data_IF_926247928769
#
_entry.id   IF_926247928769
#
_cell.length_a   1.000
_cell.length_b   1.000
_cell.length_c   1.000
_cell.angle_alpha   90.00
_cell.angle_beta   90.00
_cell.angle_gamma   90.00
#
_symmetry.space_group_name_H-M   'P 1'
#
loop_
_entity.id
_entity.type
_entity.pdbx_description
1 polymer ?
#
# COMPACT_ATOMS: atom_id res chain seq x y z
N UNK A 1 -31.87 -65.18 53.10
CA UNK A 1 -30.78 -64.86 52.35
C UNK A 1 -31.67 -64.22 51.05
N UNK A 2 -31.17 -63.30 50.84
CA UNK A 2 -31.73 -62.76 49.83
C UNK A 2 -30.40 -61.55 49.17
N UNK A 3 -29.99 -62.33 47.82
CA UNK A 3 -28.89 -61.16 47.52
C UNK A 3 -29.33 -59.89 46.51
N UNK A 4 -28.52 -58.73 47.41
CA UNK A 4 -28.87 -57.80 46.52
C UNK A 4 -27.75 -57.58 45.92
N UNK A 5 -27.95 -57.19 44.58
CA UNK A 5 -26.75 -57.11 43.44
C UNK A 5 -26.51 -55.35 43.28
N UNK A 6 -25.67 -54.83 43.37
CA UNK A 6 -25.14 -53.22 43.32
C UNK A 6 -24.53 -53.21 41.77
N UNK A 7 -25.09 -52.84 41.24
CA UNK A 7 -24.49 -52.15 39.76
C UNK A 7 -23.70 -50.84 39.80
N UNK A 8 -22.69 -50.58 39.84
CA UNK A 8 -22.21 -49.44 39.63
C UNK A 8 -22.48 -48.86 38.31
N UNK A 9 -22.52 -47.93 37.73
CA UNK A 9 -22.87 -46.86 37.05
C UNK A 9 -21.36 -46.20 36.80
N UNK A 10 -20.91 -46.54 35.72
CA UNK A 10 -19.40 -46.01 35.24
C UNK A 10 -20.01 -44.29 35.31
N UNK A 11 -18.64 -43.05 35.31
CA UNK A 11 -18.64 -42.14 35.04
C UNK A 11 -18.24 -42.04 33.88
N UNK A 12 -19.23 -41.50 32.91
CA UNK A 12 -18.31 -40.69 31.87
C UNK A 12 -18.38 -39.08 31.79
N UNK A 13 -17.22 -38.17 31.52
CA UNK A 13 -17.55 -37.00 31.62
C UNK A 13 -17.36 -36.02 30.24
N UNK A 14 -19.00 -35.54 29.92
CA UNK A 14 -19.11 -35.08 28.78
C UNK A 14 -17.65 -33.71 28.21
N UNK A 15 -16.98 -34.57 27.90
CA UNK A 15 -16.15 -33.48 26.70
C UNK A 15 -16.70 -32.31 26.22
N UNK A 16 -16.96 -31.04 27.27
CA UNK A 16 -16.99 -30.30 26.57
C UNK A 16 -16.05 -29.95 25.41
N UNK A 17 -16.08 -30.03 24.06
CA UNK A 17 -15.02 -30.04 22.98
C UNK A 17 -14.91 -28.27 23.27
N UNK A 18 -13.74 -27.81 23.64
CA UNK A 18 -13.26 -26.36 23.48
C UNK A 18 -13.26 -26.14 22.18
N UNK A 19 -14.22 -25.82 21.21
CA UNK A 19 -13.99 -24.88 20.19
C UNK A 19 -13.40 -24.16 20.19
N UNK A 20 -11.75 -23.79 19.93
CA UNK A 20 -11.30 -23.01 19.41
C UNK A 20 -11.70 -22.19 17.95
N UNK A 21 -12.22 -21.66 18.30
CA UNK A 21 -12.59 -20.69 16.91
C UNK A 21 -11.19 -20.17 16.59
N UNK A 22 -10.84 -20.50 15.56
CA UNK A 22 -10.02 -19.75 14.65
C UNK A 22 -10.39 -18.57 13.90
N UNK A 23 -10.24 -17.21 14.29
CA UNK A 23 -10.32 -16.34 13.85
C UNK A 23 -10.64 -16.38 12.39
N UNK A 24 -11.80 -16.63 11.69
CA UNK A 24 -11.95 -16.42 9.99
C UNK A 24 -11.36 -15.00 9.38
N UNK A 25 -10.97 -14.14 10.33
CA UNK A 25 -10.88 -13.18 10.17
C UNK A 25 -9.26 -13.06 9.04
N UNK A 26 -8.90 -13.40 8.84
CA UNK A 26 -7.34 -13.46 8.33
C UNK A 26 -7.53 -13.41 6.29
N UNK A 27 -8.59 -14.24 5.92
CA UNK A 27 -8.31 -14.58 4.48
C UNK A 27 -9.31 -13.53 3.91
N UNK A 28 -10.22 -12.39 4.76
CA UNK A 28 -11.29 -11.30 3.76
C UNK A 28 -10.29 -10.30 3.20
N UNK A 29 -9.76 -10.01 4.24
CA UNK A 29 -8.81 -8.73 3.09
C UNK A 29 -8.12 -9.26 2.31
N UNK A 30 -7.60 -10.55 2.44
CA UNK A 30 -6.31 -11.13 1.05
C UNK A 30 -7.02 -11.47 0.17
N UNK A 31 -7.73 -11.63 0.12
CA UNK A 31 -9.43 -11.98 -1.25
C UNK A 31 -9.25 -10.86 -1.86
N UNK A 32 -9.90 -10.36 -0.70
CA UNK A 32 -10.34 -8.90 -1.71
C UNK A 32 -9.18 -8.08 -2.09
N UNK A 33 -7.86 -7.96 -1.78
CA UNK A 33 -7.21 -7.15 -2.44
C UNK A 33 -6.66 -8.26 -3.75
N UNK A 34 -6.48 -9.72 -3.55
CA UNK A 34 -6.32 -10.19 -4.80
C UNK A 34 -7.45 -9.68 -6.22
N UNK A 35 -8.46 -10.34 -5.47
CA UNK A 35 -9.55 -9.57 -6.63
C UNK A 35 -9.58 -7.56 -7.19
N UNK A 36 -8.91 -7.26 -6.02
CA UNK A 36 -8.95 -5.84 -6.37
C UNK A 36 -7.91 -5.50 -7.54
N UNK A 37 -6.69 -6.62 -7.34
CA UNK A 37 -5.88 -6.26 -8.50
C UNK A 37 -5.92 -7.24 -9.93
N UNK A 38 -6.96 -8.46 -9.77
CA UNK A 38 -7.25 -8.41 -11.05
C UNK A 38 -8.26 -7.63 -11.53
N UNK A 39 -8.99 -7.09 -10.89
CA UNK A 39 -9.85 -5.68 -11.55
C UNK A 39 -8.98 -4.65 -12.13
N UNK A 40 -8.02 -4.49 -11.30
CA UNK A 40 -6.77 -3.05 -11.59
C UNK A 40 -6.38 -3.93 -12.55
N UNK A 41 -5.90 -5.00 -13.42
CA UNK A 41 -5.03 -5.75 -14.22
C UNK A 41 -6.12 -5.58 -15.93
N UNK A 42 -7.28 -5.95 -15.37
CA UNK A 42 -8.41 -6.10 -16.78
C UNK A 42 -8.51 -4.41 -17.21
N UNK A 43 -8.38 -3.61 -16.03
CA UNK A 43 -8.70 -1.55 -16.32
C UNK A 43 -7.42 -1.26 -17.01
N UNK A 44 -6.16 -2.54 -16.85
CA UNK A 44 -4.62 -1.76 -17.52
C UNK A 44 -4.58 -1.87 -18.42
N UNK A 45 -5.00 -3.26 -19.17
CA UNK A 45 -4.91 -3.92 -20.18
C UNK A 45 -5.91 -3.04 -21.37
N UNK A 46 -7.10 -2.88 -20.32
CA UNK A 46 -7.95 -1.86 -21.45
C UNK A 46 -7.73 -0.03 -21.30
N UNK A 47 -6.22 -0.39 -21.20
CA UNK A 47 -5.50 1.14 -21.14
C UNK A 47 -6.38 2.36 -20.12
N UNK A 48 -7.13 1.62 -19.64
CA UNK A 48 -7.96 2.83 -18.52
C UNK A 48 -6.91 2.75 -16.89
N UNK A 49 -6.22 4.04 -17.18
CA UNK A 49 -4.73 3.82 -16.70
C UNK A 49 -5.43 4.30 -15.27
N UNK A 50 -6.17 5.66 -14.99
CA UNK A 50 -6.55 5.76 -14.16
C UNK A 50 -7.54 5.16 -13.24
N UNK A 51 -8.67 4.12 -13.70
CA UNK A 51 -9.34 3.44 -13.21
C UNK A 51 -8.94 2.30 -12.26
N UNK A 52 -7.69 1.76 -13.09
CA UNK A 52 -6.45 0.94 -13.12
C UNK A 52 -6.30 1.11 -11.67
N UNK A 53 -5.54 2.50 -11.57
CA UNK A 53 -4.90 2.92 -10.58
C UNK A 53 -5.50 2.98 -8.93
N UNK A 54 -6.84 3.24 -9.63
CA UNK A 54 -7.71 3.34 -8.40
C UNK A 54 -8.13 1.47 -7.69
N UNK A 55 -7.87 1.29 -8.34
CA UNK A 55 -8.48 -0.63 -8.02
C UNK A 55 -6.97 -0.91 -7.77
N UNK A 56 -5.96 -0.63 -7.91
CA UNK A 56 -4.12 -1.08 -7.54
C UNK A 56 -3.90 -0.36 -6.21
N UNK A 57 -4.58 0.90 -5.83
CA UNK A 57 -4.30 1.89 -4.39
C UNK A 57 -5.56 0.96 -3.61
N UNK A 58 -6.49 0.83 -4.14
CA UNK A 58 -7.40 0.20 -2.95
C UNK A 58 -7.12 -1.28 -2.41
N UNK A 59 -6.00 -1.84 -3.15
CA UNK A 59 -5.90 -3.43 -3.21
C UNK A 59 -4.37 -2.82 -1.84
N UNK A 60 -3.23 -1.89 -2.43
CA UNK A 60 -2.49 -1.69 -1.88
C UNK A 60 -3.07 -1.12 -0.40
N UNK A 61 -4.24 -0.52 -0.04
CA UNK A 61 -4.10 -0.28 1.23
C UNK A 61 -4.62 -1.30 2.22
N UNK A 62 -4.86 -2.47 1.50
CA UNK A 62 -5.40 -3.71 2.47
C UNK A 62 -3.82 -4.49 2.53
N UNK A 63 -2.88 -3.90 2.02
CA UNK A 63 -1.14 -4.49 2.64
C UNK A 63 -1.31 -4.57 4.48
N UNK A 64 -0.05 -5.32 4.81
CA UNK A 64 0.32 -5.73 6.05
C UNK A 64 1.41 -6.09 5.87
N UNK A 65 2.31 -5.21 5.57
CA UNK A 65 3.54 -5.69 5.41
C UNK A 65 4.44 -5.70 7.02
N UNK A 66 5.48 -6.88 7.30
CA UNK A 66 5.80 -7.91 6.06
C UNK A 66 4.56 -9.26 5.83
N UNK A 67 3.54 -8.86 6.68
CA UNK A 67 2.71 -10.27 7.03
C UNK A 67 2.36 -10.52 5.39
N UNK A 68 1.51 -9.32 4.71
CA UNK A 68 1.12 -9.76 3.29
C UNK A 68 1.13 -8.55 2.76
N UNK A 69 1.77 -8.93 1.03
CA UNK A 69 2.09 -8.00 0.26
C UNK A 69 1.69 -8.56 -1.26
N UNK A 70 1.36 -7.68 -1.99
CA UNK A 70 1.42 -8.73 -3.36
C UNK A 70 2.41 -7.29 -4.19
N UNK A 71 3.59 -7.89 -4.32
CA UNK A 71 4.48 -7.09 -4.95
C UNK A 71 4.03 -6.55 -6.74
N UNK A 72 3.12 -7.67 -7.17
CA UNK A 72 2.45 -7.39 -8.51
C UNK A 72 1.68 -5.76 -8.43
N UNK A 73 1.23 -5.83 -7.56
CA UNK A 73 0.55 -4.71 -7.48
C UNK A 73 0.94 -3.09 -7.34
N UNK A 74 1.98 -3.33 -6.44
CA UNK A 74 3.55 -2.45 -6.34
C UNK A 74 3.50 -1.76 -7.74
N UNK A 75 4.39 -3.21 -8.47
CA UNK A 75 5.02 -2.81 -9.98
C UNK A 75 3.93 -2.14 -10.78
N UNK A 76 2.57 -2.79 -10.73
CA UNK A 76 1.34 -2.36 -11.38
C UNK A 76 0.84 -0.72 -11.18
N UNK A 77 1.12 -0.31 -10.08
CA UNK A 77 0.89 0.93 -9.39
C UNK A 77 1.73 2.18 -10.34
N UNK A 78 3.22 1.48 -9.43
CA UNK A 78 4.11 2.34 -10.56
C UNK A 78 3.99 2.48 -12.48
N UNK A 79 3.08 1.58 -13.15
CA UNK A 79 3.16 1.48 -14.29
C UNK A 79 1.90 1.89 -14.53
N UNK A 80 1.30 2.17 -13.87
CA UNK A 80 -0.62 3.41 -14.22
C UNK A 80 0.16 4.75 -14.11
N UNK A 81 1.05 5.10 -13.02
CA UNK A 81 1.72 6.49 -13.02
C UNK A 81 2.84 6.90 -14.52
N UNK A 82 3.09 5.46 -14.33
CA UNK A 82 4.25 5.94 -15.95
C UNK A 82 3.65 6.16 -17.40
N UNK A 83 2.22 5.54 -17.33
CA UNK A 83 1.52 5.45 -18.46
C UNK A 83 0.79 6.80 -18.51
N UNK A 84 0.59 7.60 -17.74
CA UNK A 84 -0.18 8.88 -17.23
C UNK A 84 0.93 9.98 -17.22
N UNK A 85 2.12 9.84 -17.37
CA UNK A 85 3.35 10.44 -17.79
C UNK A 85 3.90 10.75 -15.60
N UNK A 86 3.68 10.41 -15.20
CA UNK A 86 3.64 10.83 -13.28
C UNK A 86 4.70 9.91 -13.07
N UNK A 87 5.90 10.59 -13.56
CA UNK A 87 7.18 9.67 -13.19
C UNK A 87 7.87 9.93 -11.82
N UNK A 88 7.08 10.67 -10.98
CA UNK A 88 7.64 10.89 -9.68
C UNK A 88 6.87 9.84 -9.29
N UNK A 89 5.67 9.82 -9.36
CA UNK A 89 5.11 8.61 -8.33
C UNK A 89 4.97 7.13 -9.30
N UNK A 90 5.18 6.90 -10.33
CA UNK A 90 5.68 5.88 -10.97
C UNK A 90 7.67 5.55 -10.12
N UNK A 91 8.75 5.80 -10.21
CA UNK A 91 9.81 6.02 -9.34
C UNK A 91 9.53 5.49 -8.11
N UNK A 92 8.72 6.35 -7.42
CA UNK A 92 8.45 5.66 -5.90
C UNK A 92 8.17 4.43 -5.79
N UNK A 93 7.05 4.11 -6.32
CA UNK A 93 6.20 2.88 -5.85
C UNK A 93 7.41 1.69 -7.22
N UNK A 94 8.33 2.51 -8.32
CA UNK A 94 8.99 1.33 -8.40
C UNK A 94 10.14 1.37 -7.32
N UNK A 95 10.64 2.03 -6.67
CA UNK A 95 11.92 1.97 -5.53
C UNK A 95 11.13 1.10 -4.72
N UNK A 96 9.63 1.24 -3.73
CA UNK A 96 9.27 0.15 -3.27
C UNK A 96 8.77 -0.99 -3.46
N UNK A 97 8.44 -1.38 -5.23
CA UNK A 97 8.59 -2.76 -5.19
C UNK A 97 10.20 -3.37 -5.68
N UNK A 98 11.19 -2.35 -5.27
CA UNK A 98 12.61 -3.10 -5.15
C UNK A 98 12.63 -3.73 -3.84
N UNK A 99 11.78 -2.63 -2.95
CA UNK A 99 11.99 -3.54 -1.30
C UNK A 99 11.00 -4.50 -1.30
N UNK A 100 10.31 -5.04 -1.75
CA UNK A 100 9.25 -5.81 -1.18
C UNK A 100 9.52 -7.11 -2.24
N UNK A 101 9.71 -6.82 -3.53
CA UNK A 101 9.94 -8.24 -4.10
C UNK A 101 11.54 -8.63 -4.15
N UNK A 102 11.38 -9.46 -3.43
CA UNK A 102 12.87 -10.31 -2.88
C UNK A 102 13.55 -11.81 -4.02
N UNK A 103 12.30 -11.63 -5.03
CA UNK A 103 12.45 -12.97 -6.07
C UNK A 103 13.96 -12.12 -7.03
N UNK A 104 14.88 -12.49 -6.90
CA UNK A 104 16.29 -12.63 -7.60
C UNK A 104 15.81 -11.62 -9.37
N UNK A 105 14.68 -12.65 -9.81
CA UNK A 105 14.14 -12.44 -10.88
C UNK A 105 13.45 -10.89 -11.66
N UNK A 106 13.26 -10.55 -10.22
CA UNK A 106 12.21 -9.58 -10.32
C UNK A 106 13.54 -7.80 -9.91
N UNK A 107 14.64 -7.95 -9.87
CA UNK A 107 15.81 -7.51 -9.24
C UNK A 107 16.40 -6.17 -10.24
N UNK A 108 16.64 -7.06 -11.76
CA UNK A 108 17.29 -6.60 -12.87
C UNK A 108 16.47 -5.84 -13.54
N UNK A 109 14.67 -6.51 -13.86
CA UNK A 109 13.88 -5.75 -14.13
C UNK A 109 13.20 -4.54 -13.44
N UNK A 110 13.35 -3.88 -11.96
CA UNK A 110 12.82 -3.26 -11.07
C UNK A 110 14.16 -1.94 -11.29
N UNK A 111 15.53 -2.23 -11.18
CA UNK A 111 16.67 -1.53 -11.54
C UNK A 111 16.60 -0.52 -12.63
N UNK A 112 16.79 -1.77 -13.84
CA UNK A 112 16.12 -0.83 -15.03
C UNK A 112 15.38 0.13 -15.26
N UNK A 113 14.05 -0.23 -14.56
CA UNK A 113 12.86 0.79 -14.43
C UNK A 113 13.23 1.90 -13.87
N UNK A 114 13.98 2.03 -12.59
CA UNK A 114 14.02 2.89 -11.78
C UNK A 114 15.01 3.98 -12.50
N UNK A 115 16.08 3.16 -12.75
CA UNK A 115 16.93 4.39 -13.70
C UNK A 115 16.43 4.92 -15.13
N UNK A 116 15.89 4.29 -15.85
CA UNK A 116 14.90 5.01 -16.87
C UNK A 116 13.91 5.72 -16.66
N UNK A 117 12.91 5.56 -15.65
CA UNK A 117 11.56 6.42 -15.08
C UNK A 117 12.78 8.06 -14.53
N UNK A 118 13.82 7.35 -13.16
CA UNK A 118 14.21 8.44 -12.88
C UNK A 118 15.36 9.94 -13.77
N UNK A 119 15.46 8.83 -15.31
CA UNK A 119 16.49 9.77 -16.06
C UNK A 119 15.17 10.67 -16.95
N UNK A 120 13.79 10.47 -16.56
CA UNK A 120 13.03 11.69 -17.04
C UNK A 120 12.40 12.95 -16.50
N UNK A 121 12.94 12.21 -14.98
CA UNK A 121 12.53 13.35 -14.18
C UNK A 121 12.90 14.75 -14.03
N UNK A 122 13.00 15.77 -14.33
CA UNK A 122 13.46 16.97 -14.80
C UNK A 122 13.30 18.29 -14.18
N UNK A 123 11.82 18.54 -13.36
CA UNK A 123 11.42 19.47 -13.05
C UNK A 123 11.61 19.13 -11.22
N UNK A 124 11.35 20.53 -11.02
CA UNK A 124 11.93 20.56 -9.62
C UNK A 124 10.74 21.99 -9.24
N UNK A 125 10.56 21.95 -7.70
CA UNK A 125 10.07 23.02 -6.72
C UNK A 125 10.40 23.47 -5.92
N UNK A 126 10.63 24.75 -5.83
CA UNK A 126 11.48 24.91 -4.22
C UNK A 126 10.21 25.55 -3.67
N UNK A 127 10.22 25.16 -1.89
CA UNK A 127 9.40 25.26 -1.25
C UNK A 127 9.49 26.34 -0.17
N UNK A 128 9.09 27.21 0.06
CA UNK A 128 9.95 28.52 0.88
C UNK A 128 8.14 28.42 1.93
N UNK A 129 8.16 28.15 3.71
CA UNK A 129 7.22 27.74 4.27
C UNK A 129 7.86 28.95 5.34
N UNK A 130 7.04 29.97 5.58
CA UNK A 130 7.65 31.46 6.95
C UNK A 130 7.82 30.23 8.12
N UNK A 131 6.61 29.45 8.20
CA UNK A 131 6.90 28.62 9.72
C UNK A 131 8.03 27.45 9.95
N UNK A 132 9.03 27.08 10.72
CA UNK A 132 9.21 26.16 10.73
C UNK A 132 8.61 24.87 11.24
N UNK A 133 8.64 23.68 11.07
CA UNK A 133 8.12 22.58 11.70
C UNK A 133 6.59 22.05 11.21
N UNK A 134 6.28 23.10 10.08
CA UNK A 134 4.84 22.90 9.49
C UNK A 134 4.96 21.69 8.14
N UNK A 135 4.28 20.70 8.55
CA UNK A 135 4.06 19.77 7.79
C UNK A 135 3.43 20.14 6.04
N UNK A 136 4.36 19.48 4.86
CA UNK A 136 4.27 19.72 3.76
C UNK A 136 3.54 18.40 3.13
N UNK A 137 3.14 19.14 2.52
CA UNK A 137 2.18 17.50 1.52
C UNK A 137 2.08 18.45 0.12
N UNK A 138 3.01 17.11 -0.58
CA UNK A 138 2.65 17.78 -2.06
C UNK A 138 1.74 16.58 -2.89
N UNK A 139 0.72 16.51 -3.56
CA UNK A 139 -0.31 15.87 -4.26
C UNK A 139 -0.47 14.82 -3.40
N UNK A 140 -1.23 15.26 -2.30
CA UNK A 140 -1.69 14.10 -1.15
C UNK A 140 -0.11 13.46 -0.76
N UNK A 141 0.87 13.40 -1.20
CA UNK A 141 1.88 13.24 0.02
C UNK A 141 2.72 13.43 0.32
N UNK A 142 2.79 13.67 1.63
CA UNK A 142 3.60 14.03 3.21
C UNK A 142 5.20 14.06 2.14
N UNK A 143 5.77 15.19 1.97
CA UNK A 143 7.20 15.80 1.35
C UNK A 143 8.25 15.53 2.73
N UNK A 144 7.51 16.12 4.02
CA UNK A 144 8.12 16.50 5.06
C UNK A 144 7.56 17.26 6.24
N UNK A 145 8.50 18.46 6.66
CA UNK A 145 8.29 19.27 7.80
C UNK A 145 9.30 20.44 7.25
N UNK A 146 8.82 21.94 6.94
CA UNK A 146 10.12 23.27 7.04
C UNK A 146 10.73 23.03 7.88
N UNK A 147 11.91 23.98 7.81
CA UNK A 147 12.24 24.33 6.11
C UNK A 147 13.07 22.64 5.32
N UNK A 148 12.54 22.36 3.65
CA UNK A 148 12.91 21.24 3.77
C UNK A 148 14.59 21.51 3.18
N UNK A 149 15.38 19.87 3.13
CA UNK A 149 17.07 20.60 2.80
C UNK A 149 16.83 20.37 1.40
N UNK A 150 16.26 20.03 0.58
CA UNK A 150 16.38 20.11 -1.13
C UNK A 150 14.90 20.35 -1.84
N UNK A 151 15.16 20.96 -2.84
CA UNK A 151 14.04 21.43 -3.93
C UNK A 151 13.08 19.73 -3.89
N UNK A 152 11.95 19.92 -3.90
CA UNK A 152 10.92 18.68 -4.78
C UNK A 152 11.18 18.41 -5.75
N UNK A 153 11.30 17.11 -6.55
CA UNK A 153 10.89 16.59 -7.87
C UNK A 153 9.67 16.74 -8.16
N UNK A 154 9.31 17.42 -9.01
CA UNK A 154 7.93 17.18 -9.45
C UNK A 154 7.84 16.47 -11.19
N UNK A 155 6.48 16.01 -11.55
CA UNK A 155 6.79 16.02 -12.98
C UNK A 155 6.02 17.62 -13.45
N UNK A 156 6.01 17.65 -14.45
CA UNK A 156 5.75 19.23 -15.28
C UNK A 156 4.21 19.26 -15.23
N UNK A 157 3.51 20.33 -15.16
CA UNK A 157 1.87 20.53 -14.81
C UNK A 157 1.28 21.12 -13.27
N UNK A 158 0.33 20.71 -13.26
CA UNK A 158 -0.65 21.35 -11.66
C UNK A 158 -0.49 20.35 -10.66
N UNK A 159 -0.12 21.12 -9.68
CA UNK A 159 0.14 20.29 -8.24
C UNK A 159 -0.69 20.97 -7.33
N UNK A 160 -1.12 20.12 -6.23
CA UNK A 160 -1.77 20.89 -5.05
C UNK A 160 -0.68 20.17 -4.16
N UNK A 161 -0.61 21.89 -3.48
CA UNK A 161 0.49 22.08 -2.57
C UNK A 161 -0.40 22.08 -1.41
N UNK A 162 -0.18 21.13 0.32
CA UNK A 162 -1.16 21.59 1.09
C UNK A 162 -0.11 21.43 1.97
N UNK A 163 -0.23 23.02 2.90
CA UNK A 163 0.72 22.59 4.39
C UNK A 163 0.14 23.04 5.81
N UNK A 164 0.81 22.02 6.43
CA UNK A 164 -0.17 22.57 8.21
C UNK A 164 0.64 22.46 9.16
N UNK A 165 0.18 23.28 10.27
CA UNK A 165 0.66 23.57 11.38
C UNK A 165 -0.52 23.88 12.29
N UNK A 166 0.07 22.93 13.32
CA UNK A 166 -0.94 23.04 14.34
C UNK A 166 -1.20 24.82 14.80
N UNK A 167 -2.21 25.33 15.07
CA UNK A 167 -2.13 26.70 15.60
C UNK A 167 -2.66 27.47 14.46
N UNK A 168 -2.46 27.54 13.03
CA UNK A 168 -1.82 27.81 11.99
C UNK A 168 -3.28 27.75 10.88
N UNK A 169 -4.08 28.40 10.37
CA UNK A 169 -5.00 28.01 9.09
C UNK A 169 -4.08 26.89 8.30
N UNK A 170 -4.78 26.29 7.73
CA UNK A 170 -4.24 25.18 6.56
C UNK A 170 -3.84 26.25 5.09
N UNK A 171 -2.58 26.10 4.72
CA UNK A 171 -2.35 26.61 3.61
C UNK A 171 -2.73 25.46 2.28
N UNK A 172 -3.44 25.92 1.13
CA UNK A 172 -3.89 24.57 0.17
C UNK A 172 -3.98 26.08 -1.27
N UNK A 173 -2.86 25.55 -2.20
CA UNK A 173 -2.75 26.21 -3.50
C UNK A 173 -3.66 25.81 -4.58
#
# INVERSE_FOLDING_TARGET
MRKVSFVYLLFLPLLVGAFWVRPVFSQEPKKKAEALAKAGELLFDAKKFKDALKQFLDAYALFEPPKFVIPEVIWNIGRCYEEMGDDVNALRFFEEFERYAKDPQYKGAAQAKIKEVKGRIRAFVEITVDQEGAEVVLDGEKIGFSPLEAPVKVTPGKHVLVVKKTGFPQFES
#
